data_IF_206019218350
#
_entry.id   IF_206019218350
#
_cell.length_a   1.000
_cell.length_b   1.000
_cell.length_c   1.000
_cell.angle_alpha   90.00
_cell.angle_beta   90.00
_cell.angle_gamma   90.00
#
_symmetry.space_group_name_H-M   'P 1'
#
loop_
_entity.id
_entity.type
_entity.pdbx_description
1 polymer ?
#
# COMPACT_ATOMS: atom_id res chain seq x y z
N UNK A 1 23.69 -20.57 -49.22
CA UNK A 1 23.33 -21.77 -48.47
C UNK A 1 22.42 -21.89 -47.45
N UNK A 2 21.46 -23.70 -47.60
CA UNK A 2 20.41 -23.48 -47.51
C UNK A 2 20.62 -24.75 -46.47
N UNK A 3 20.06 -24.95 -44.89
CA UNK A 3 19.70 -26.01 -44.49
C UNK A 3 18.92 -25.61 -43.45
N UNK A 4 17.60 -26.14 -42.98
CA UNK A 4 16.70 -26.40 -42.12
C UNK A 4 16.61 -27.63 -41.23
N UNK A 5 17.24 -27.68 -40.04
CA UNK A 5 17.21 -29.29 -38.76
C UNK A 5 15.45 -29.01 -38.96
N UNK A 6 14.81 -30.05 -38.84
CA UNK A 6 13.30 -30.81 -38.38
C UNK A 6 13.25 -31.39 -37.08
N UNK A 7 12.56 -30.65 -36.03
CA UNK A 7 11.45 -31.80 -35.31
C UNK A 7 12.04 -32.91 -34.74
N UNK A 8 11.55 -33.41 -33.72
CA UNK A 8 11.29 -34.37 -32.86
C UNK A 8 9.80 -33.99 -32.49
N UNK A 9 9.10 -34.79 -31.77
CA UNK A 9 7.55 -34.30 -31.16
C UNK A 9 7.95 -35.72 -29.78
N UNK A 10 7.21 -35.07 -29.15
CA UNK A 10 6.81 -35.85 -27.60
C UNK A 10 5.31 -36.11 -27.19
N UNK A 11 4.56 -36.49 -27.16
CA UNK A 11 3.44 -36.12 -26.66
C UNK A 11 2.41 -37.37 -25.46
N UNK A 12 1.08 -36.89 -24.93
CA UNK A 12 1.07 -37.78 -23.69
C UNK A 12 1.71 -37.59 -22.33
N UNK A 13 0.70 -37.51 -21.19
CA UNK A 13 -0.54 -38.01 -20.99
C UNK A 13 -1.36 -37.03 -20.05
N UNK A 14 -2.81 -37.47 -20.57
CA UNK A 14 -3.83 -36.45 -19.42
C UNK A 14 -3.80 -37.32 -18.41
N UNK A 15 -4.02 -36.70 -17.35
CA UNK A 15 -4.90 -37.45 -15.93
C UNK A 15 -5.86 -36.44 -14.95
N UNK A 16 -7.19 -36.62 -15.14
CA UNK A 16 -7.80 -35.68 -13.96
C UNK A 16 -8.33 -37.13 -12.69
N UNK A 17 -8.08 -35.73 -11.88
CA UNK A 17 -8.44 -36.16 -10.61
C UNK A 17 -9.44 -35.75 -9.85
N UNK A 18 -10.49 -35.44 -10.02
CA UNK A 18 -11.75 -35.00 -9.55
C UNK A 18 -12.35 -35.11 -8.22
N UNK A 19 -12.10 -34.41 -7.17
CA UNK A 19 -12.50 -35.26 -5.63
C UNK A 19 -14.18 -34.46 -5.41
N UNK A 20 -15.12 -34.90 -5.74
CA UNK A 20 -16.07 -34.26 -5.27
C UNK A 20 -16.62 -34.83 -3.92
N UNK A 21 -16.91 -33.53 -2.79
CA UNK A 21 -17.04 -33.56 -1.74
C UNK A 21 -18.65 -33.30 -0.86
N UNK A 22 -19.57 -33.94 -1.49
CA UNK A 22 -20.97 -33.05 -1.14
C UNK A 22 -21.12 -34.21 0.31
N UNK A 23 -21.88 -33.41 1.60
CA UNK A 23 -22.42 -33.84 2.80
C UNK A 23 -23.16 -32.87 3.50
N UNK A 24 -24.81 -32.99 3.53
CA UNK A 24 -25.74 -32.08 3.97
C UNK A 24 -26.66 -32.99 4.94
N UNK A 25 -26.98 -32.23 5.59
CA UNK A 25 -28.25 -32.44 6.75
C UNK A 25 -28.35 -33.80 7.62
N UNK A 26 -29.03 -34.04 8.61
CA UNK A 26 -30.00 -32.63 9.63
C UNK A 26 -30.15 -33.34 10.89
N UNK A 27 -31.26 -33.20 11.53
CA UNK A 27 -31.83 -33.49 12.99
C UNK A 27 -31.07 -32.98 13.99
N UNK A 28 -31.16 -31.55 15.24
CA UNK A 28 -32.33 -31.54 15.71
C UNK A 28 -32.17 -32.66 16.82
N UNK A 29 -32.13 -32.45 18.38
CA UNK A 29 -32.65 -33.10 19.53
C UNK A 29 -33.15 -32.18 20.36
N UNK A 30 -34.77 -32.10 20.19
CA UNK A 30 -35.15 -31.42 21.41
C UNK A 30 -35.27 -31.87 22.95
N UNK A 31 -35.00 -30.94 23.99
CA UNK A 31 -35.31 -31.71 25.13
C UNK A 31 -36.07 -30.26 25.81
N UNK A 32 -37.22 -30.28 25.99
CA UNK A 32 -38.02 -29.58 27.06
C UNK A 32 -37.68 -30.29 28.79
N UNK A 33 -37.76 -29.69 30.09
CA UNK A 33 -38.44 -28.47 30.35
C UNK A 33 -37.05 -28.08 31.92
N UNK A 34 -37.44 -27.41 32.69
CA UNK A 34 -38.33 -26.38 32.94
C UNK A 34 -38.12 -24.86 33.48
N UNK A 35 -38.97 -24.21 33.89
CA UNK A 35 -38.25 -23.26 34.18
C UNK A 35 -38.17 -22.93 35.85
N UNK A 36 -37.05 -21.87 36.35
CA UNK A 36 -37.16 -21.41 38.02
C UNK A 36 -36.74 -19.75 37.64
N UNK A 37 -37.24 -18.71 38.63
CA UNK A 37 -37.19 -17.67 38.43
C UNK A 37 -35.89 -17.01 39.14
N UNK A 38 -34.77 -16.62 38.70
CA UNK A 38 -34.21 -15.91 38.80
C UNK A 38 -34.66 -14.47 38.04
N UNK A 39 -35.46 -13.50 39.27
CA UNK A 39 -35.35 -11.99 39.01
C UNK A 39 -33.73 -11.28 38.60
N UNK A 40 -33.32 -11.05 37.65
CA UNK A 40 -31.93 -10.05 37.70
C UNK A 40 -32.33 -8.50 37.43
N UNK A 41 -32.05 -7.83 38.25
CA UNK A 41 -32.16 -6.74 37.99
C UNK A 41 -32.07 -5.75 36.31
N UNK A 42 -33.14 -4.99 35.78
CA UNK A 42 -32.90 -4.27 34.44
C UNK A 42 -31.88 -3.10 34.64
N UNK A 43 -30.60 -3.41 34.68
CA UNK A 43 -29.70 -2.81 34.35
C UNK A 43 -29.65 -2.34 33.05
N UNK A 44 -29.66 -0.78 32.72
CA UNK A 44 -30.01 0.01 31.49
C UNK A 44 -28.38 -0.61 30.74
N UNK A 45 -28.71 -1.31 29.59
CA UNK A 45 -27.45 -1.63 28.73
C UNK A 45 -26.90 -0.28 27.70
N UNK A 46 -25.93 0.15 28.33
CA UNK A 46 -25.10 1.35 27.97
C UNK A 46 -25.26 1.14 26.68
N UNK A 47 -25.50 2.07 25.89
CA UNK A 47 -25.20 2.19 24.31
C UNK A 47 -24.50 2.17 24.07
N UNK A 48 -23.92 0.62 23.18
CA UNK A 48 -22.29 0.98 22.40
C UNK A 48 -22.07 1.98 21.78
N UNK A 49 -20.62 2.59 22.52
CA UNK A 49 -20.45 4.23 22.43
C UNK A 49 -19.87 3.87 20.98
N UNK A 50 -20.55 4.49 19.60
CA UNK A 50 -20.24 4.25 18.13
C UNK A 50 -19.17 4.72 17.81
N UNK A 51 -17.95 4.42 18.00
CA UNK A 51 -16.66 4.69 17.75
C UNK A 51 -16.74 5.69 16.59
N UNK A 52 -15.41 6.54 17.08
CA UNK A 52 -15.92 8.02 16.19
C UNK A 52 -14.56 7.90 14.69
N UNK A 53 -15.70 7.68 13.44
CA UNK A 53 -15.36 7.52 12.71
C UNK A 53 -14.20 8.26 12.43
N UNK A 54 -12.91 7.99 12.04
CA UNK A 54 -11.39 9.03 12.65
C UNK A 54 -11.78 9.98 11.14
N UNK A 55 -11.53 11.45 11.25
CA UNK A 55 -11.74 12.68 10.72
C UNK A 55 -11.24 12.66 8.98
N UNK A 56 -11.60 12.23 8.11
CA UNK A 56 -10.54 11.89 7.48
C UNK A 56 -10.23 13.21 6.41
N UNK A 57 -9.90 14.13 7.47
CA UNK A 57 -9.22 15.66 6.38
C UNK A 57 -8.33 16.43 7.60
N UNK A 58 -7.36 16.24 7.63
CA UNK A 58 -6.37 17.57 8.25
C UNK A 58 -4.75 16.78 8.54
N UNK A 59 -4.54 15.83 8.88
CA UNK A 59 -3.36 15.45 9.04
C UNK A 59 -2.68 15.16 7.51
N UNK A 60 -1.54 16.16 7.49
CA UNK A 60 -0.16 16.14 6.55
C UNK A 60 0.82 15.24 7.26
N UNK A 61 0.60 14.59 8.35
CA UNK A 61 1.57 13.41 8.72
C UNK A 61 1.12 12.18 7.64
N UNK A 62 2.60 11.97 7.03
CA UNK A 62 2.99 10.67 6.09
C UNK A 62 3.43 9.64 6.95
N UNK A 63 2.78 8.58 6.90
CA UNK A 63 2.62 7.36 8.05
C UNK A 63 3.37 5.67 7.11
N UNK A 64 3.21 4.88 7.21
CA UNK A 64 3.63 3.59 6.58
C UNK A 64 1.92 3.05 6.36
N UNK A 65 1.53 3.62 6.73
CA UNK A 65 0.16 3.25 6.68
C UNK A 65 -0.90 3.52 5.27
N UNK A 66 -0.50 5.00 5.15
CA UNK A 66 -1.15 5.87 4.30
C UNK A 66 -0.99 7.75 3.90
N UNK A 67 -1.84 7.80 3.61
CA UNK A 67 -1.99 9.52 3.36
C UNK A 67 -3.26 9.99 2.77
N UNK A 68 -3.45 11.23 3.03
CA UNK A 68 -4.40 11.70 2.40
C UNK A 68 -5.92 10.92 2.11
N UNK A 69 -6.01 10.23 2.72
CA UNK A 69 -7.33 9.24 3.31
C UNK A 69 -6.92 8.28 2.37
N UNK A 70 -5.90 8.11 1.71
CA UNK A 70 -5.29 6.78 1.15
C UNK A 70 -4.69 5.89 2.25
N UNK A 71 -5.09 4.87 1.46
CA UNK A 71 -4.06 3.36 2.64
C UNK A 71 -3.71 1.84 1.87
N UNK A 72 -2.17 2.00 1.94
CA UNK A 72 -1.47 1.21 1.07
C UNK A 72 -2.46 0.04 1.38
N UNK A 73 -2.42 -1.01 0.16
CA UNK A 73 -2.86 -2.43 0.34
C UNK A 73 -4.43 -2.26 0.38
N UNK A 74 -5.03 -0.91 0.13
CA UNK A 74 -6.89 -0.96 0.23
C UNK A 74 -7.46 -0.11 -1.14
N UNK A 75 -8.49 -0.76 -1.80
CA UNK A 75 -8.80 0.35 -2.74
C UNK A 75 -9.09 1.95 -2.48
N UNK A 76 -8.75 2.60 -3.61
CA UNK A 76 -9.14 4.25 -3.62
C UNK A 76 -10.66 4.35 -2.53
N UNK A 77 -11.01 5.08 -1.60
CA UNK A 77 -12.24 4.81 -0.94
C UNK A 77 -12.76 5.92 -1.83
N UNK A 78 -14.60 5.63 -2.10
CA UNK A 78 -15.45 6.13 -3.34
C UNK A 78 -15.91 7.30 -2.30
N UNK A 79 -15.60 8.62 -3.54
CA UNK A 79 -16.03 9.95 -3.75
C UNK A 79 -14.65 10.30 -2.79
N UNK A 80 -13.59 9.85 -3.17
CA UNK A 80 -12.20 10.38 -2.93
C UNK A 80 -11.53 11.36 -4.02
N UNK A 81 -10.70 12.48 -3.31
CA UNK A 81 -11.00 13.54 -4.71
C UNK A 81 -9.18 13.05 -5.16
N UNK A 82 -8.73 11.79 -5.32
CA UNK A 82 -7.62 11.28 -5.82
C UNK A 82 -8.09 10.69 -7.13
N UNK A 83 -7.83 10.97 -8.30
CA UNK A 83 -8.19 10.44 -9.70
C UNK A 83 -6.88 10.33 -10.57
N UNK A 84 -6.90 9.90 -11.83
CA UNK A 84 -6.06 9.99 -12.71
C UNK A 84 -5.90 11.27 -13.15
N UNK A 85 -5.02 11.66 -13.85
CA UNK A 85 -5.32 13.37 -14.37
C UNK A 85 -4.11 12.90 -15.14
N UNK A 86 -4.21 13.64 -16.45
CA UNK A 86 -2.94 13.30 -17.75
C UNK A 86 -2.82 11.60 -18.08
N UNK A 87 -1.46 11.65 -18.79
CA UNK A 87 -1.27 10.29 -19.55
C UNK A 87 -0.20 9.41 -18.69
N UNK A 88 -1.00 9.10 -17.24
CA UNK A 88 -0.31 8.41 -16.19
C UNK A 88 -0.81 7.06 -16.00
N UNK A 89 -1.71 6.04 -16.60
CA UNK A 89 -2.53 5.13 -16.95
C UNK A 89 -1.62 4.11 -17.92
N UNK A 90 -1.82 3.16 -17.21
CA UNK A 90 -1.16 1.68 -18.22
C UNK A 90 -1.84 0.71 -18.17
N UNK A 91 -1.71 -0.25 -18.45
CA UNK A 91 -2.79 -1.55 -17.89
C UNK A 91 -2.33 -2.55 -16.97
N UNK A 92 -2.85 -1.93 -16.30
CA UNK A 92 -2.44 -2.27 -14.80
C UNK A 92 -1.82 -1.55 -13.71
N UNK A 93 -1.34 -0.01 -14.19
CA UNK A 93 -0.61 0.58 -13.20
C UNK A 93 -1.69 2.03 -13.51
N UNK A 94 -1.92 2.63 -12.39
CA UNK A 94 -2.64 3.85 -12.48
C UNK A 94 -2.10 4.86 -11.63
N UNK A 95 -1.79 6.12 -12.15
CA UNK A 95 -1.20 7.05 -11.22
C UNK A 95 -1.88 7.94 -11.03
N UNK A 96 -2.35 8.46 -9.56
CA UNK A 96 -3.37 9.22 -9.09
C UNK A 96 -2.64 10.50 -8.33
N UNK A 97 -4.02 11.61 -8.51
CA UNK A 97 -3.11 12.73 -7.71
C UNK A 97 -4.60 13.74 -6.60
N UNK A 98 -4.17 14.65 -6.38
CA UNK A 98 -5.78 15.02 -5.99
C UNK A 98 -5.26 16.65 -5.40
N UNK A 99 -6.19 17.74 -6.14
CA UNK A 99 -5.71 19.13 -6.24
C UNK A 99 -5.25 19.84 -4.37
N UNK A 100 -6.12 18.49 -3.33
CA UNK A 100 -5.76 19.35 -1.46
C UNK A 100 -4.45 19.01 -1.19
N UNK A 101 -3.85 18.15 -2.19
CA UNK A 101 -2.79 17.11 -1.97
C UNK A 101 -1.44 17.47 -3.22
N UNK A 102 -1.00 18.71 -2.91
CA UNK A 102 -0.46 19.27 -4.13
C UNK A 102 1.21 18.84 -3.51
N UNK A 103 2.02 18.28 -4.51
CA UNK A 103 3.39 17.31 -4.53
C UNK A 103 2.98 15.84 -4.18
N UNK A 104 1.81 15.39 -4.33
CA UNK A 104 1.66 13.80 -3.89
C UNK A 104 0.72 13.42 -4.90
N UNK A 105 1.21 12.16 -5.01
CA UNK A 105 0.78 11.20 -6.34
C UNK A 105 0.75 9.53 -5.04
N UNK A 106 -0.55 8.65 -5.86
CA UNK A 106 0.15 7.20 -5.87
C UNK A 106 -0.31 6.43 -6.61
N UNK A 107 0.93 5.14 -6.51
CA UNK A 107 0.17 4.37 -7.66
C UNK A 107 -0.38 3.44 -6.81
N UNK A 108 -1.25 3.10 -7.96
CA UNK A 108 -2.26 2.20 -8.14
C UNK A 108 -2.32 1.30 -8.73
N UNK A 109 -2.32 -0.81 -8.50
CA UNK A 109 -1.97 -1.79 -9.18
C UNK A 109 -3.02 -2.60 -8.46
N UNK A 110 -3.49 -3.43 -9.34
CA UNK A 110 -4.53 -4.38 -8.99
C UNK A 110 -5.69 -3.88 -7.71
N UNK A 111 -6.01 -2.92 -8.37
CA UNK A 111 -7.39 -2.31 -7.42
C UNK A 111 -6.79 -1.30 -6.44
N UNK A 112 -5.66 -1.59 -5.53
CA UNK A 112 -5.19 -1.24 -4.63
C UNK A 112 -4.18 -0.48 -4.23
N UNK A 113 -3.84 0.43 -3.38
CA UNK A 113 -3.25 1.55 -3.55
C UNK A 113 -1.59 0.78 -3.19
N UNK A 114 -0.85 0.96 -3.68
CA UNK A 114 0.74 0.82 -3.67
C UNK A 114 1.92 1.22 -3.35
N UNK A 115 2.09 2.47 -3.78
CA UNK A 115 2.65 3.74 -2.87
C UNK A 115 1.66 4.58 -3.07
N UNK A 116 2.30 5.47 -2.28
CA UNK A 116 2.22 7.25 -1.87
C UNK A 116 3.57 7.21 -1.94
N UNK A 117 3.33 9.08 -2.76
CA UNK A 117 4.93 9.23 -2.82
C UNK A 117 4.95 11.06 -2.60
N UNK A 118 5.36 11.83 -2.15
CA UNK A 118 5.51 13.41 -1.68
C UNK A 118 6.80 13.78 -2.31
N UNK A 119 6.57 15.01 -2.82
CA UNK A 119 7.68 15.71 -3.36
C UNK A 119 7.96 17.22 -2.31
N UNK A 120 8.56 17.79 -2.97
CA UNK A 120 8.89 19.63 -2.12
C UNK A 120 7.72 20.29 -2.18
N UNK A 121 6.95 20.17 -2.87
CA UNK A 121 5.85 20.81 -3.55
C UNK A 121 4.68 20.50 -2.18
N UNK A 122 4.42 19.37 -1.72
CA UNK A 122 4.28 18.87 -0.65
C UNK A 122 4.78 19.51 0.92
N UNK A 123 4.14 19.66 1.94
CA UNK A 123 4.21 20.08 3.12
C UNK A 123 3.86 18.83 3.99
N UNK A 124 4.19 17.48 3.16
CA UNK A 124 4.16 16.44 4.15
C UNK A 124 5.37 15.91 4.82
N UNK A 125 5.13 15.73 6.51
CA UNK A 125 6.21 14.83 6.62
C UNK A 125 6.09 13.68 8.02
N UNK A 126 7.10 12.62 8.13
CA UNK A 126 6.39 11.66 8.78
C UNK A 126 6.48 11.95 10.58
N UNK A 127 6.48 11.19 11.43
CA UNK A 127 6.28 12.07 12.79
C UNK A 127 7.85 12.12 13.14
N UNK A 128 8.37 11.81 12.75
CA UNK A 128 10.09 11.73 13.26
C UNK A 128 10.84 13.66 12.83
N UNK A 129 9.46 14.24 11.72
CA UNK A 129 9.71 15.69 11.16
C UNK A 129 10.75 15.35 9.89
N UNK A 130 11.05 14.37 9.54
CA UNK A 130 11.44 14.25 8.09
C UNK A 130 10.64 13.75 7.09
N UNK A 131 11.31 14.53 5.80
CA UNK A 131 10.08 14.70 4.56
C UNK A 131 10.95 15.31 3.49
N UNK A 132 10.56 15.91 2.35
CA UNK A 132 10.88 16.78 1.60
C UNK A 132 11.61 18.02 2.20
N UNK A 133 13.14 18.52 1.36
CA UNK A 133 14.03 19.49 1.92
C UNK A 133 14.44 18.69 2.97
N UNK A 134 14.44 17.59 3.97
CA UNK A 134 15.43 17.58 4.75
C UNK A 134 16.94 16.51 4.46
N UNK A 135 17.61 17.00 4.80
CA UNK A 135 19.36 16.66 4.57
C UNK A 135 19.30 15.10 4.53
N UNK A 136 20.23 14.48 4.19
CA UNK A 136 20.43 12.96 4.23
C UNK A 136 21.39 12.90 5.54
N UNK A 137 21.84 13.80 6.07
CA UNK A 137 22.14 13.23 7.68
C UNK A 137 21.23 13.65 9.07
N UNK A 138 19.49 14.19 8.68
CA UNK A 138 18.79 14.07 9.27
C UNK A 138 18.31 12.89 9.28
N UNK A 139 17.72 12.17 8.09
CA UNK A 139 17.50 11.03 7.72
C UNK A 139 18.29 10.19 8.23
N UNK A 140 19.36 9.71 7.92
CA UNK A 140 20.39 8.80 8.83
C UNK A 140 20.45 8.90 10.61
N UNK A 141 20.40 10.31 10.72
CA UNK A 141 19.78 9.93 12.21
C UNK A 141 18.74 9.70 12.60
N UNK A 142 17.55 9.59 12.24
CA UNK A 142 16.25 9.34 12.37
C UNK A 142 16.33 8.01 11.84
N UNK A 143 16.77 7.48 10.99
CA UNK A 143 16.69 6.08 10.23
C UNK A 143 17.63 5.36 10.11
N UNK A 144 18.90 5.29 11.23
CA UNK A 144 20.18 4.65 11.00
C UNK A 144 20.13 3.33 10.04
N UNK A 145 19.15 2.30 10.37
CA UNK A 145 18.83 1.28 9.64
C UNK A 145 18.81 1.03 7.76
N UNK A 146 18.68 2.11 7.02
CA UNK A 146 18.20 2.22 5.73
C UNK A 146 19.68 2.11 4.91
N UNK A 147 19.61 1.27 3.87
CA UNK A 147 20.47 0.92 3.38
C UNK A 147 20.41 2.15 2.05
N UNK A 148 21.58 2.25 1.83
CA UNK A 148 21.92 2.94 0.25
C UNK A 148 22.22 2.44 -0.84
N UNK A 149 21.61 2.85 -1.70
CA UNK A 149 21.80 2.17 -3.22
C UNK A 149 21.77 3.38 -4.71
N UNK A 150 22.68 3.39 -5.54
CA UNK A 150 23.29 4.44 -5.96
C UNK A 150 21.77 5.11 -6.75
N UNK A 151 21.35 6.37 -7.03
CA UNK A 151 20.48 6.79 -7.84
C UNK A 151 20.38 6.50 -9.47
N UNK A 152 19.45 6.12 -9.81
CA UNK A 152 19.14 5.62 -11.42
C UNK A 152 19.50 6.58 -12.43
N UNK A 153 19.34 7.62 -12.42
CA UNK A 153 19.67 8.93 -13.34
C UNK A 153 20.40 10.32 -12.91
N UNK A 154 20.78 10.29 -11.50
CA UNK A 154 21.66 11.38 -11.29
C UNK A 154 22.98 10.77 -10.55
N UNK A 155 24.18 11.28 -10.78
CA UNK A 155 25.36 10.70 -10.05
C UNK A 155 25.75 10.92 -8.69
N UNK A 156 26.58 10.26 -7.90
CA UNK A 156 26.93 10.99 -6.97
C UNK A 156 27.29 12.29 -6.79
N UNK A 157 26.45 13.01 -5.74
CA UNK A 157 25.92 12.80 -4.38
C UNK A 157 24.98 11.85 -4.25
N UNK A 158 23.53 11.87 -5.37
CA UNK A 158 22.51 11.54 -5.34
C UNK A 158 22.04 10.16 -4.88
N UNK A 159 21.41 9.20 -5.08
CA UNK A 159 20.99 8.25 -3.69
C UNK A 159 20.05 8.14 -3.34
N UNK A 160 19.32 6.61 -3.19
CA UNK A 160 18.28 6.03 -2.19
C UNK A 160 18.78 5.40 -1.32
N UNK A 161 17.52 5.94 0.01
CA UNK A 161 17.65 5.31 1.20
C UNK A 161 16.51 4.53 1.18
N UNK A 162 16.86 3.13 1.58
CA UNK A 162 15.37 2.01 1.79
C UNK A 162 15.61 1.53 3.12
N UNK A 163 14.51 1.42 3.47
CA UNK A 163 14.42 0.77 4.84
C UNK A 163 13.89 -0.61 4.52
N UNK A 164 14.67 -1.71 5.27
CA UNK A 164 14.87 -2.68 4.87
C UNK A 164 13.18 -3.73 5.47
N UNK A 165 12.91 -4.97 4.33
CA UNK A 165 11.91 -5.97 4.57
C UNK A 165 11.07 -5.16 3.42
N UNK A 166 9.70 -6.30 3.74
CA UNK A 166 9.35 -6.76 2.64
C UNK A 166 7.46 -6.31 2.77
N UNK A 167 6.90 -5.78 3.69
CA UNK A 167 5.95 -5.46 4.35
C UNK A 167 6.04 -3.71 3.91
N UNK A 168 4.85 -2.40 3.86
CA UNK A 168 4.85 -1.05 3.68
C UNK A 168 6.01 -0.83 4.41
N UNK A 169 7.05 -0.33 3.36
CA UNK A 169 8.53 0.25 3.71
C UNK A 169 8.24 2.04 3.08
N UNK A 170 9.33 2.58 4.19
CA UNK A 170 9.90 4.00 3.48
C UNK A 170 10.90 3.96 2.57
N UNK A 171 11.16 4.72 1.88
CA UNK A 171 12.22 4.67 0.37
C UNK A 171 12.51 6.55 0.16
N UNK A 172 13.65 7.28 0.69
CA UNK A 172 13.96 8.64 0.43
C UNK A 172 14.54 8.30 -0.79
N UNK A 173 14.65 9.32 -2.02
CA UNK A 173 15.37 10.04 -2.63
C UNK A 173 16.22 11.32 -2.66
N UNK A 174 17.69 11.12 -2.40
CA UNK A 174 18.37 11.96 -2.06
C UNK A 174 18.90 12.65 -3.65
N UNK A 175 18.60 13.93 -3.71
CA UNK A 175 19.11 14.56 -5.03
C UNK A 175 20.90 15.20 -4.98
N UNK A 176 21.05 15.97 -5.47
CA UNK A 176 22.49 16.09 -5.79
C UNK A 176 22.83 17.15 -4.61
N UNK A 177 22.32 17.69 -3.80
CA UNK A 177 22.24 18.76 -2.86
C UNK A 177 22.29 18.37 -1.40
N UNK A 178 22.37 16.42 -1.49
CA UNK A 178 22.44 15.69 -0.14
C UNK A 178 20.60 16.40 0.84
N UNK A 179 19.71 16.45 -0.09
CA UNK A 179 18.85 16.86 0.09
C UNK A 179 17.20 15.73 -0.37
N UNK A 180 16.63 15.50 1.05
CA UNK A 180 15.33 14.49 0.01
C UNK A 180 14.44 15.38 -0.51
N UNK A 181 14.43 14.50 -1.80
CA UNK A 181 13.77 15.63 -3.00
C UNK A 181 12.00 14.46 -3.39
N UNK A 182 12.37 13.21 -3.07
CA UNK A 182 11.20 12.48 -3.00
C UNK A 182 10.89 11.91 -1.51
N UNK A 183 9.86 11.41 -1.05
CA UNK A 183 9.50 10.54 -0.06
C UNK A 183 8.52 9.41 -0.49
N UNK A 184 8.49 8.28 -0.40
CA UNK A 184 8.03 7.07 -0.59
C UNK A 184 7.73 6.49 0.43
N UNK A 185 6.06 6.24 0.14
CA UNK A 185 5.82 4.92 1.34
C UNK A 185 5.01 3.82 0.27
N UNK A 186 5.00 2.28 0.64
CA UNK A 186 4.71 1.26 -0.54
C UNK A 186 5.16 -0.20 0.10
N UNK A 187 4.49 -0.46 -0.91
CA UNK A 187 5.28 -2.13 -0.90
C UNK A 187 6.49 -2.33 -1.90
N UNK A 188 7.06 -3.34 -1.85
CA UNK A 188 7.59 -3.86 -3.02
C UNK A 188 6.78 -4.98 -4.15
N UNK A 189 6.87 -5.10 -5.63
CA UNK A 189 8.23 -3.80 -5.59
C UNK A 189 7.66 -2.89 -6.23
N UNK A 190 6.50 -2.35 -5.97
CA UNK A 190 6.07 -0.87 -6.61
C UNK A 190 6.64 0.31 -5.99
N UNK A 191 7.60 0.08 -4.35
CA UNK A 191 8.01 1.16 -4.00
C UNK A 191 9.12 1.58 -4.40
N UNK A 192 10.11 0.66 -5.36
CA UNK A 192 11.35 0.78 -5.65
C UNK A 192 11.17 1.03 -7.81
N UNK A 193 10.09 1.47 -7.65
CA UNK A 193 9.77 2.21 -9.53
C UNK A 193 10.68 3.47 -9.11
N UNK A 194 11.45 3.38 -10.77
CA UNK A 194 11.93 4.79 -10.73
C UNK A 194 11.19 6.10 -10.85
N UNK A 195 9.91 5.79 -11.69
CA UNK A 195 9.19 6.89 -11.98
C UNK A 195 7.82 6.45 -11.82
N UNK A 196 6.49 7.08 -11.87
CA UNK A 196 5.42 6.68 -12.20
C UNK A 196 4.53 5.26 -12.73
N UNK A 197 3.12 5.05 -13.08
CA UNK A 197 3.05 4.67 -13.50
C UNK A 197 3.12 5.43 -15.25
N UNK A 198 4.10 4.71 -16.28
CA UNK A 198 4.26 5.19 -17.54
C UNK A 198 4.41 4.15 -18.83
#
# INVERSE_FOLDING_TARGET
MIEPVKAALAAASLAVLLLAGCGSEPAAERAETKPDAAVVEDAPQAADAAQPTPAIATARTLTLEGYGGLTIGKPVPAGSPWAARGAQISDGCTTLSAPDWPGAYAIVEENVVRRITVSDESKAKLVEGIGPGSTEAEVRKAFPSFVAEPHKYVDAPAKYLTQPGDDPRLRFEIDAEDKVSLVHVGVRPTLEYVEGCA
#
